data_IF_060107359135
#
_entry.id   IF_060107359135
#
_cell.length_a   1.000
_cell.length_b   1.000
_cell.length_c   1.000
_cell.angle_alpha   90.00
_cell.angle_beta   90.00
_cell.angle_gamma   90.00
#
_symmetry.space_group_name_H-M   'P 1'
#
loop_
_entity.id
_entity.type
_entity.pdbx_description
1 polymer ?
#
# COMPACT_ATOMS: atom_id res chain seq x y z
N UNK A 1 13.66 17.34 -16.87
CA UNK A 1 13.41 16.29 -15.91
C UNK A 1 14.04 15.78 -15.19
N UNK A 2 15.42 15.83 -15.01
CA UNK A 2 16.39 15.51 -14.05
C UNK A 2 16.40 16.10 -12.40
N UNK A 3 16.28 17.25 -12.44
CA UNK A 3 15.51 18.02 -11.22
C UNK A 3 15.10 17.58 -9.81
N UNK A 4 13.44 17.34 -10.43
CA UNK A 4 12.52 17.22 -10.26
C UNK A 4 12.73 15.76 -9.36
N UNK A 5 13.36 14.56 -10.26
CA UNK A 5 13.84 13.42 -9.57
C UNK A 5 14.84 13.31 -8.53
N UNK A 6 15.66 14.46 -8.60
CA UNK A 6 16.35 14.94 -7.52
C UNK A 6 16.16 15.69 -6.27
N UNK A 7 15.10 16.47 -6.44
CA UNK A 7 14.55 16.93 -5.32
C UNK A 7 13.36 15.81 -4.42
N UNK A 8 12.97 15.18 -5.72
CA UNK A 8 12.11 13.64 -4.58
C UNK A 8 12.69 12.81 -3.54
N UNK A 9 14.45 12.72 -4.56
CA UNK A 9 15.13 11.87 -3.70
C UNK A 9 15.70 12.50 -2.31
N UNK A 10 15.56 13.74 -2.81
CA UNK A 10 16.29 14.51 -1.50
C UNK A 10 15.21 14.35 -0.37
N UNK A 11 13.72 14.97 -0.82
CA UNK A 11 13.34 14.93 -0.26
C UNK A 11 12.69 14.05 0.74
N UNK A 12 12.52 12.98 0.19
CA UNK A 12 12.32 11.68 0.71
C UNK A 12 13.43 10.77 1.68
N UNK A 13 14.70 11.15 1.36
CA UNK A 13 15.64 10.81 1.84
C UNK A 13 15.50 12.12 3.29
N UNK A 14 15.55 12.98 3.45
CA UNK A 14 15.42 14.33 4.60
C UNK A 14 14.12 13.72 5.51
N UNK A 15 12.74 13.25 4.91
CA UNK A 15 11.79 13.14 5.96
C UNK A 15 11.76 11.87 6.57
N UNK A 16 12.88 10.60 5.50
CA UNK A 16 13.38 9.25 6.49
C UNK A 16 13.79 9.70 7.16
N UNK A 17 14.54 10.92 8.01
CA UNK A 17 15.29 11.23 9.08
C UNK A 17 14.80 11.99 10.09
N UNK A 18 13.67 12.70 9.50
CA UNK A 18 13.05 13.95 9.89
C UNK A 18 11.81 12.85 10.38
N UNK A 19 11.67 11.88 11.07
CA UNK A 19 10.59 11.29 11.42
C UNK A 19 9.53 11.11 12.62
N UNK A 20 9.90 12.78 13.42
CA UNK A 20 9.18 13.26 14.50
C UNK A 20 7.86 12.88 14.40
N UNK A 21 6.96 13.14 15.15
CA UNK A 21 5.33 13.65 15.05
C UNK A 21 4.97 14.41 15.72
N UNK A 22 3.62 15.39 15.53
CA UNK A 22 3.28 16.45 16.54
C UNK A 22 3.31 15.71 17.52
N UNK A 23 2.54 14.43 17.82
CA UNK A 23 2.51 13.51 19.34
C UNK A 23 4.13 13.57 20.24
N UNK A 24 5.11 14.07 19.66
CA UNK A 24 6.58 13.81 20.10
C UNK A 24 6.60 15.45 20.43
N UNK A 25 5.77 16.45 20.18
CA UNK A 25 6.17 17.82 21.09
C UNK A 25 5.42 18.31 21.84
N UNK A 26 5.85 19.46 22.66
CA UNK A 26 4.90 19.93 23.81
C UNK A 26 3.39 21.18 23.24
N UNK A 27 4.31 21.20 22.49
CA UNK A 27 2.87 22.55 21.35
C UNK A 27 3.04 22.58 20.05
N UNK A 28 1.90 22.96 19.24
CA UNK A 28 1.87 23.32 17.85
C UNK A 28 3.18 23.97 17.48
N UNK A 29 3.52 25.21 18.36
CA UNK A 29 4.67 25.83 17.99
C UNK A 29 5.70 25.60 17.58
N UNK A 30 6.38 24.65 18.71
CA UNK A 30 7.59 23.69 17.85
C UNK A 30 7.43 22.46 17.57
N UNK A 31 6.14 22.06 17.07
CA UNK A 31 5.90 21.37 15.78
C UNK A 31 5.74 21.85 14.50
N UNK A 32 5.89 23.09 14.23
CA UNK A 32 5.68 24.35 13.20
C UNK A 32 7.25 24.60 13.14
N UNK A 33 7.28 24.78 14.26
CA UNK A 33 9.46 25.26 13.68
C UNK A 33 10.10 24.21 13.33
N UNK A 34 10.12 23.11 13.73
CA UNK A 34 10.55 21.87 13.39
C UNK A 34 9.90 21.27 11.68
N UNK A 35 9.25 21.56 11.53
CA UNK A 35 8.56 21.46 9.93
C UNK A 35 9.51 23.02 8.99
N UNK A 36 9.37 23.55 9.35
CA UNK A 36 10.26 24.61 8.64
C UNK A 36 11.62 24.42 8.84
N UNK A 37 12.18 24.32 9.93
CA UNK A 37 13.50 23.81 9.94
C UNK A 37 13.92 22.26 9.00
N UNK A 38 12.73 21.22 8.59
CA UNK A 38 13.00 20.10 8.11
C UNK A 38 12.99 21.01 6.34
N UNK A 39 11.66 22.10 5.91
CA UNK A 39 11.58 22.19 4.77
C UNK A 39 13.10 23.09 4.40
N UNK A 40 13.45 23.61 5.21
CA UNK A 40 14.78 24.29 4.88
C UNK A 40 15.97 23.75 4.25
N UNK A 41 16.14 22.59 5.19
CA UNK A 41 17.40 21.36 5.39
C UNK A 41 16.70 20.71 3.48
N UNK A 42 15.59 20.64 3.34
CA UNK A 42 15.36 20.16 1.64
C UNK A 42 15.58 21.50 0.68
N UNK A 43 15.38 22.40 1.37
CA UNK A 43 15.43 23.96 0.10
C UNK A 43 16.89 23.74 -0.49
N UNK A 44 17.92 23.81 1.33
CA UNK A 44 19.51 24.27 0.65
C UNK A 44 19.64 22.75 0.33
N UNK A 45 19.25 21.63 -0.22
CA UNK A 45 19.90 20.79 -0.56
C UNK A 45 19.67 20.26 -1.92
N UNK A 46 18.33 20.86 -2.25
CA UNK A 46 17.89 20.95 -4.09
C UNK A 46 18.29 21.93 -4.45
N UNK A 47 18.66 23.12 -4.10
CA UNK A 47 19.00 24.53 -4.49
C UNK A 47 20.37 24.27 -4.58
N UNK A 48 21.56 23.41 -3.59
CA UNK A 48 22.14 23.56 -3.37
C UNK A 48 23.08 24.53 -2.90
N UNK A 49 22.45 25.20 -1.79
CA UNK A 49 23.20 26.01 -1.23
C UNK A 49 23.38 25.23 -0.23
N UNK A 50 24.67 25.84 0.83
CA UNK A 50 25.32 25.67 2.09
C UNK A 50 25.51 24.16 2.17
N UNK A 51 25.40 23.22 1.55
CA UNK A 51 25.18 21.48 1.34
C UNK A 51 26.20 20.74 2.34
N UNK A 52 27.47 21.30 2.78
CA UNK A 52 28.50 21.10 3.83
C UNK A 52 27.88 21.32 4.94
N UNK A 53 27.36 21.88 5.20
CA UNK A 53 27.60 22.89 6.74
C UNK A 53 25.62 21.84 6.54
N UNK A 54 24.75 21.95 5.92
CA UNK A 54 23.67 20.91 5.75
C UNK A 54 23.45 19.65 5.87
N UNK A 55 24.44 19.14 5.75
CA UNK A 55 24.67 17.36 5.59
C UNK A 55 25.43 17.21 7.25
N UNK A 56 26.53 18.13 7.42
CA UNK A 56 26.76 17.68 8.55
C UNK A 56 25.22 17.99 10.18
N UNK A 57 24.81 19.12 9.74
CA UNK A 57 23.44 19.05 10.70
C UNK A 57 22.58 17.85 10.67
N UNK A 58 22.53 17.35 9.76
CA UNK A 58 21.82 16.50 9.12
C UNK A 58 22.90 14.93 10.15
N UNK A 59 23.81 15.16 9.57
CA UNK A 59 25.14 13.52 10.36
C UNK A 59 24.92 13.61 11.99
N UNK A 60 24.63 15.33 12.52
CA UNK A 60 25.27 15.24 14.35
C UNK A 60 23.19 14.73 14.58
N UNK A 61 22.33 15.32 13.52
CA UNK A 61 20.99 14.66 13.90
C UNK A 61 20.41 13.35 13.98
N UNK A 62 20.63 12.53 13.04
CA UNK A 62 20.92 10.85 13.00
C UNK A 62 21.88 10.57 13.91
N UNK A 63 23.07 11.09 14.46
CA UNK A 63 23.83 10.58 15.62
C UNK A 63 23.31 10.86 17.05
N UNK A 64 22.32 11.88 17.08
CA UNK A 64 21.91 11.91 18.83
C UNK A 64 20.51 11.74 18.59
N UNK A 65 19.67 11.39 17.49
CA UNK A 65 18.07 10.66 17.36
C UNK A 65 18.67 8.91 17.05
N UNK A 66 19.05 8.51 16.51
CA UNK A 66 19.42 7.15 16.14
C UNK A 66 18.57 6.19 16.64
N UNK A 67 18.09 6.23 17.73
CA UNK A 67 17.33 5.55 18.54
C UNK A 67 15.61 5.86 18.06
N UNK A 68 15.66 6.83 18.34
CA UNK A 68 14.41 7.85 18.14
C UNK A 68 13.74 7.40 16.40
N UNK A 69 14.37 7.95 15.91
CA UNK A 69 14.59 7.46 14.11
C UNK A 69 14.11 6.05 13.86
N UNK A 70 15.07 5.08 14.48
CA UNK A 70 14.68 3.34 14.39
C UNK A 70 12.68 3.52 14.96
N UNK A 71 13.04 3.74 16.07
CA UNK A 71 11.43 3.05 16.91
C UNK A 71 10.04 4.07 15.64
N UNK A 72 10.66 5.03 15.53
CA UNK A 72 9.34 5.77 14.69
C UNK A 72 9.15 5.04 13.28
N UNK A 73 10.19 4.78 12.96
CA UNK A 73 10.24 4.04 11.61
C UNK A 73 9.92 2.48 11.75
N UNK A 74 9.47 1.57 12.94
CA UNK A 74 9.52 0.75 13.36
C UNK A 74 8.02 1.40 14.01
N UNK A 75 7.30 1.98 14.29
CA UNK A 75 5.78 2.53 14.57
C UNK A 75 5.06 3.16 12.99
N UNK A 76 5.73 3.51 12.22
CA UNK A 76 5.37 3.93 10.94
C UNK A 76 4.96 2.40 10.43
N UNK A 77 5.97 1.80 9.89
CA UNK A 77 6.20 0.02 9.56
C UNK A 77 4.46 -0.53 9.53
N UNK A 78 4.60 -0.50 11.09
CA UNK A 78 3.32 -1.35 11.89
C UNK A 78 2.28 -0.81 11.65
N UNK A 79 1.86 0.63 11.63
CA UNK A 79 0.75 1.64 11.22
C UNK A 79 0.44 1.10 9.72
N UNK A 80 1.12 1.59 8.44
CA UNK A 80 1.19 0.73 7.32
C UNK A 80 0.24 -0.02 6.85
N UNK A 81 0.98 -1.00 7.82
CA UNK A 81 0.35 -2.77 7.42
C UNK A 81 -0.60 -2.75 8.33
N UNK A 82 -1.38 -2.08 9.47
CA UNK A 82 -2.31 -2.19 10.14
C UNK A 82 -3.49 -1.69 8.64
N UNK A 83 -3.00 -0.67 8.69
CA UNK A 83 -3.69 0.04 7.52
C UNK A 83 -4.38 -0.57 5.94
N UNK A 84 -3.23 -1.62 6.01
CA UNK A 84 -2.65 -2.55 4.63
C UNK A 84 -4.04 -3.47 4.83
N UNK A 85 -4.09 -3.58 6.10
CA UNK A 85 -4.86 -5.22 6.99
C UNK A 85 -6.27 -4.15 6.84
N UNK A 86 -6.37 -2.83 7.41
CA UNK A 86 -7.51 -2.39 7.21
C UNK A 86 -8.49 -2.24 5.77
N UNK A 87 -7.81 -1.73 4.77
CA UNK A 87 -8.02 -2.14 3.33
C UNK A 87 -8.22 -3.31 3.04
N UNK A 88 -7.36 -4.36 3.40
CA UNK A 88 -7.91 -5.58 2.71
C UNK A 88 -8.78 -6.40 3.31
N UNK A 89 -10.01 -5.63 3.86
CA UNK A 89 -11.36 -5.89 4.57
C UNK A 89 -12.05 -7.01 3.27
N UNK A 90 -11.56 -8.51 3.74
CA UNK A 90 -12.47 -9.10 2.51
C UNK A 90 -13.75 -9.04 3.09
N UNK A 91 -14.53 -8.56 1.86
CA UNK A 91 -16.45 -8.18 2.41
C UNK A 91 -16.40 -9.51 3.34
N UNK A 92 -16.92 -9.49 4.41
CA UNK A 92 -17.93 -10.73 5.31
C UNK A 92 -18.80 -10.63 4.54
N UNK A 93 -19.06 -11.64 3.46
CA UNK A 93 -20.20 -12.10 3.41
C UNK A 93 -21.33 -12.08 4.41
N UNK A 94 -22.17 -11.42 4.41
CA UNK A 94 -22.69 -11.86 5.72
C UNK A 94 -23.29 -13.65 5.50
N UNK A 95 -22.71 -14.30 6.62
CA UNK A 95 -23.46 -15.30 6.92
C UNK A 95 -25.12 -15.11 7.10
N UNK A 96 -25.83 -15.12 6.30
CA UNK A 96 -27.30 -14.75 6.83
C UNK A 96 -27.61 -15.74 7.84
N UNK A 97 -28.07 -15.15 9.07
CA UNK A 97 -28.38 -15.73 10.52
C UNK A 97 -29.20 -16.68 9.50
N UNK A 98 -29.43 -18.10 9.69
CA UNK A 98 -29.42 -19.49 9.30
C UNK A 98 -31.66 -18.93 9.53
N UNK A 99 -32.22 -18.60 8.48
CA UNK A 99 -33.59 -18.51 9.03
C UNK A 99 -34.06 -19.68 9.56
N UNK A 100 -34.81 -20.01 10.83
CA UNK A 100 -35.22 -20.93 11.51
C UNK A 100 -36.80 -21.60 10.48
N UNK A 101 -36.06 -22.95 10.80
CA UNK A 101 -37.12 -23.95 9.34
C UNK A 101 -38.41 -22.84 9.20
N UNK A 102 -38.25 -22.78 8.06
CA UNK A 102 -38.83 -21.89 6.52
C UNK A 102 -39.93 -23.14 6.19
N UNK A 103 -40.86 -22.90 6.66
CA UNK A 103 -42.13 -23.42 5.29
C UNK A 103 -41.19 -23.70 4.01
N UNK A 104 -41.49 -25.42 3.08
CA UNK A 104 -41.25 -25.33 2.30
C UNK A 104 -41.34 -24.61 0.86
N UNK A 105 -40.51 -23.73 0.55
CA UNK A 105 -41.12 -22.95 -1.07
C UNK A 105 -42.28 -23.66 -1.98
N UNK A 106 -43.59 -22.84 -2.22
CA UNK A 106 -44.32 -22.49 -3.20
C UNK A 106 -43.17 -22.93 -4.49
N UNK A 107 -43.12 -24.28 -5.33
CA UNK A 107 -42.27 -24.25 -6.57
C UNK A 107 -42.68 -23.25 -7.41
N UNK A 108 -41.78 -22.36 -6.98
CA UNK A 108 -41.50 -21.47 -8.27
C UNK A 108 -40.80 -21.88 -9.51
N UNK A 109 -41.39 -21.85 -10.61
CA UNK A 109 -41.02 -22.67 -12.15
C UNK A 109 -39.81 -22.40 -12.40
N UNK A 110 -39.16 -22.80 -11.92
CA UNK A 110 -37.56 -23.31 -12.27
C UNK A 110 -37.20 -23.53 -13.69
N UNK A 111 -37.33 -22.61 -15.05
CA UNK A 111 -36.44 -22.80 -16.07
C UNK A 111 -35.41 -23.47 -16.10
N UNK A 112 -35.76 -24.80 -16.07
CA UNK A 112 -34.19 -25.41 -16.01
C UNK A 112 -33.42 -24.60 -17.45
N UNK A 113 -32.48 -23.73 -17.17
CA UNK A 113 -31.20 -23.49 -18.50
C UNK A 113 -30.59 -24.98 -19.06
N UNK A 114 -30.86 -24.93 -19.90
CA UNK A 114 -30.06 -26.15 -20.86
C UNK A 114 -29.00 -26.07 -20.48
N UNK A 115 -28.27 -27.02 -21.15
CA UNK A 115 -26.65 -26.93 -20.79
C UNK A 115 -25.68 -26.33 -21.67
N UNK A 116 -26.55 -26.01 -22.72
CA UNK A 116 -26.08 -25.34 -23.68
C UNK A 116 -25.73 -23.75 -23.25
N UNK A 117 -27.31 -23.20 -22.72
CA UNK A 117 -27.81 -21.85 -22.04
C UNK A 117 -26.65 -21.68 -20.93
N UNK A 118 -25.90 -22.97 -20.03
CA UNK A 118 -25.25 -22.77 -19.28
C UNK A 118 -23.89 -22.17 -19.72
N UNK A 119 -23.44 -23.22 -20.87
CA UNK A 119 -22.07 -23.19 -21.75
C UNK A 119 -22.45 -21.75 -22.12
N UNK A 120 -23.04 -21.36 -22.69
CA UNK A 120 -23.47 -19.88 -23.08
C UNK A 120 -22.76 -18.93 -22.67
N UNK A 121 -23.79 -18.68 -21.78
CA UNK A 121 -23.15 -17.96 -20.33
C UNK A 121 -22.02 -18.14 -19.81
N UNK A 122 -21.29 -18.73 -19.97
CA UNK A 122 -20.01 -19.27 -19.08
C UNK A 122 -18.83 -18.55 -20.53
N UNK A 123 -19.09 -18.91 -21.40
CA UNK A 123 -18.11 -18.47 -22.48
C UNK A 123 -18.00 -17.15 -22.82
N UNK A 124 -19.54 -16.20 -22.51
CA UNK A 124 -19.95 -14.87 -22.74
C UNK A 124 -19.12 -14.17 -20.87
N UNK A 125 -18.85 -14.90 -20.28
CA UNK A 125 -17.95 -14.33 -18.95
C UNK A 125 -16.07 -14.97 -18.73
N UNK A 126 -16.30 -15.45 -20.07
CA UNK A 126 -14.50 -15.76 -20.61
C UNK A 126 -14.16 -17.21 -19.65
N UNK A 127 -15.23 -17.28 -19.52
CA UNK A 127 -14.89 -19.04 -18.37
C UNK A 127 -15.13 -20.33 -19.58
N UNK A 128 -14.31 -20.43 -19.75
CA UNK A 128 -13.56 -22.19 -20.71
C UNK A 128 -13.55 -23.41 -19.05
N UNK A 129 -14.02 -24.75 -19.79
CA UNK A 129 -14.04 -25.64 -19.02
C UNK A 129 -12.37 -26.42 -19.16
N UNK A 130 -11.51 -25.12 -20.64
CA UNK A 130 -9.93 -25.93 -20.55
C UNK A 130 -9.22 -24.84 -20.01
N UNK A 131 -9.87 -23.59 -18.74
CA UNK A 131 -9.05 -22.85 -18.26
C UNK A 131 -7.45 -23.95 -17.42
N UNK A 132 -8.03 -24.35 -16.88
CA UNK A 132 -7.05 -25.18 -16.17
C UNK A 132 -6.06 -25.81 -17.00
N UNK A 133 -5.84 -26.42 -18.09
CA UNK A 133 -5.02 -26.58 -19.41
C UNK A 133 -4.38 -25.48 -19.65
N UNK A 134 -5.12 -24.17 -19.96
CA UNK A 134 -4.61 -23.29 -20.20
C UNK A 134 -3.54 -22.37 -19.83
N UNK A 135 -3.55 -22.46 -18.67
CA UNK A 135 -3.11 -21.63 -17.58
C UNK A 135 -2.00 -22.87 -17.26
N UNK A 136 -1.97 -24.16 -17.49
CA UNK A 136 -0.65 -24.62 -17.18
C UNK A 136 -0.01 -24.78 -18.58
N UNK A 137 0.30 -24.85 -19.46
CA UNK A 137 0.35 -24.76 -20.89
C UNK A 137 1.04 -23.29 -21.05
N UNK A 138 0.43 -22.25 -20.53
CA UNK A 138 0.79 -20.83 -20.89
C UNK A 138 2.63 -20.87 -19.21
N UNK A 139 2.31 -21.57 -18.05
CA UNK A 139 3.23 -21.72 -17.46
C UNK A 139 4.75 -22.91 -17.57
N UNK A 140 3.98 -23.40 -18.48
CA UNK A 140 5.40 -24.50 -19.15
C UNK A 140 5.43 -23.22 -20.17
N UNK A 141 5.49 -22.89 -20.56
CA UNK A 141 5.85 -21.78 -21.84
C UNK A 141 6.29 -20.43 -21.75
N UNK A 142 5.82 -20.16 -20.40
CA UNK A 142 6.83 -19.04 -19.57
C UNK A 142 7.84 -19.77 -19.12
N UNK A 143 8.10 -20.91 -18.66
CA UNK A 143 9.73 -21.44 -18.33
C UNK A 143 10.48 -21.65 -19.66
N UNK A 144 10.05 -21.87 -20.50
CA UNK A 144 10.59 -22.49 -21.59
C UNK A 144 11.38 -21.28 -22.22
N UNK A 145 10.77 -20.19 -22.37
CA UNK A 145 11.43 -18.77 -23.07
C UNK A 145 11.73 -17.52 -22.13
N UNK A 146 11.95 -18.05 -20.69
CA UNK A 146 12.31 -16.90 -20.07
C UNK A 146 13.76 -17.68 -19.21
N UNK A 147 14.87 -17.93 -20.32
CA UNK A 147 16.37 -18.57 -20.20
C UNK A 147 16.92 -17.51 -21.19
#
# INVERSE_FOLDING_TARGET
MGDLLKEMKIRQRVQGIFNRQESDFPGLQDWNDYLEQREDIIMNLAEGVDVVETENRIAEYQKENYQEILENQAKQAERLRAAADAAFRPAAVPMAAQPGPMQPPSPLNQGSLSQDQLLSMALASGWTPNIPKLRLQQEAFSTIFAC
#
